data_IF_632090431087
#
_entry.id   IF_632090431087
#
_cell.length_a   1.000
_cell.length_b   1.000
_cell.length_c   1.000
_cell.angle_alpha   90.00
_cell.angle_beta   90.00
_cell.angle_gamma   90.00
#
_symmetry.space_group_name_H-M   'P 1'
#
loop_
_entity.id
_entity.type
_entity.pdbx_description
1 polymer ?
#
# COMPACT_ATOMS: atom_id res chain seq x y z
N UNK A 1 12.67 -1.04 -19.34
CA UNK A 1 12.25 0.38 -18.85
C UNK A 1 10.47 0.09 -18.62
N UNK A 2 9.94 0.11 -17.28
CA UNK A 2 8.36 0.02 -17.74
C UNK A 2 7.90 1.14 -17.89
N UNK A 3 6.97 1.15 -19.09
CA UNK A 3 6.12 2.26 -19.39
C UNK A 3 4.72 2.59 -18.95
N UNK A 4 4.43 1.60 -18.23
CA UNK A 4 2.87 1.75 -17.48
C UNK A 4 2.78 1.61 -15.78
N UNK A 5 1.46 1.22 -16.18
CA UNK A 5 1.03 1.48 -14.03
C UNK A 5 1.76 -0.12 -13.78
N UNK A 6 1.50 -0.49 -12.32
CA UNK A 6 2.05 -1.72 -12.06
C UNK A 6 0.95 -2.01 -10.78
N UNK A 7 0.56 -3.27 -10.71
CA UNK A 7 -0.40 -3.84 -9.20
C UNK A 7 -0.11 -4.59 -9.02
N UNK A 8 0.31 -4.65 -7.98
CA UNK A 8 1.01 -5.92 -7.47
C UNK A 8 0.40 -6.64 -5.62
N UNK A 9 0.51 -6.88 -5.12
CA UNK A 9 0.38 -8.07 -3.52
C UNK A 9 2.06 -8.70 -3.62
N UNK A 10 2.72 -7.49 -3.05
CA UNK A 10 3.94 -7.98 -2.99
C UNK A 10 4.44 -8.79 -1.43
N UNK A 11 4.97 -9.70 -1.22
CA UNK A 11 5.44 -10.19 0.12
C UNK A 11 5.83 -9.23 1.03
N UNK A 12 5.31 -9.08 2.08
CA UNK A 12 4.84 -8.14 3.36
C UNK A 12 6.07 -8.01 4.13
N UNK A 13 7.38 -9.02 3.64
CA UNK A 13 8.38 -8.66 4.74
C UNK A 13 9.45 -8.13 3.68
N UNK A 14 9.14 -7.80 2.11
CA UNK A 14 9.95 -7.61 1.24
C UNK A 14 9.36 -5.53 0.57
N UNK A 15 8.16 -5.93 1.13
CA UNK A 15 7.11 -4.91 0.83
C UNK A 15 8.00 -2.90 0.08
N UNK A 16 8.47 -2.67 1.09
CA UNK A 16 9.37 -1.19 1.10
C UNK A 16 10.07 -1.49 -0.57
N UNK A 17 11.17 -2.60 -0.43
CA UNK A 17 12.31 -2.64 -1.61
C UNK A 17 11.15 -2.69 -2.71
N UNK A 18 9.73 -3.54 -2.58
CA UNK A 18 9.37 -3.65 -3.92
C UNK A 18 8.72 -2.33 -4.39
N UNK A 19 7.91 -1.52 -3.08
CA UNK A 19 7.29 -0.38 -3.82
C UNK A 19 8.49 0.98 -4.26
N UNK A 20 10.19 0.76 -3.68
CA UNK A 20 10.74 1.19 -4.03
C UNK A 20 11.03 1.28 -5.52
N UNK A 21 11.27 -0.33 -5.41
CA UNK A 21 11.45 -0.57 -6.66
C UNK A 21 10.71 -0.02 -7.94
N UNK A 22 9.38 -0.33 -8.08
CA UNK A 22 8.31 0.20 -9.10
C UNK A 22 8.47 1.67 -8.87
N UNK A 23 8.41 2.06 -7.84
CA UNK A 23 8.85 3.72 -8.43
C UNK A 23 9.73 4.05 -9.39
N UNK A 24 10.70 3.41 -9.05
CA UNK A 24 12.37 3.12 -9.82
C UNK A 24 11.79 3.08 -11.44
N UNK A 25 11.01 2.13 -11.72
CA UNK A 25 10.79 1.14 -13.07
C UNK A 25 9.80 2.12 -13.96
N UNK A 26 8.58 2.55 -13.18
CA UNK A 26 7.55 3.42 -13.91
C UNK A 26 8.04 5.08 -14.36
N UNK A 27 7.41 5.33 -15.54
CA UNK A 27 7.95 6.69 -15.75
C UNK A 27 6.88 7.72 -14.79
N UNK A 28 7.48 9.25 -14.56
CA UNK A 28 6.77 10.16 -14.31
C UNK A 28 5.35 10.07 -14.22
N UNK A 29 4.76 10.13 -13.34
CA UNK A 29 3.06 10.36 -13.42
C UNK A 29 2.12 8.94 -13.74
N UNK A 30 3.33 7.79 -13.81
CA UNK A 30 2.71 6.68 -13.57
C UNK A 30 2.20 6.45 -12.54
N UNK A 31 1.84 4.90 -12.27
CA UNK A 31 0.83 5.09 -10.78
C UNK A 31 1.57 3.72 -10.33
N UNK A 32 1.74 3.56 -8.95
CA UNK A 32 1.79 2.07 -9.14
C UNK A 32 1.12 1.48 -7.49
N UNK A 33 0.20 0.48 -7.86
CA UNK A 33 -0.94 0.07 -6.38
C UNK A 33 -0.22 -0.93 -5.93
N UNK A 34 0.18 -0.78 -4.39
CA UNK A 34 -0.08 -2.21 -3.72
C UNK A 34 -0.59 -2.64 -2.57
N UNK A 35 -0.82 -4.08 -2.49
CA UNK A 35 -2.35 -4.35 -1.68
C UNK A 35 -1.30 -4.93 -0.46
N UNK A 36 -1.70 -4.27 0.29
CA UNK A 36 -0.66 -3.96 1.63
C UNK A 36 -1.58 -4.29 3.20
N UNK A 37 -0.99 -4.86 4.49
CA UNK A 37 -1.27 -4.48 5.44
C UNK A 37 -1.55 -2.65 5.84
N UNK A 38 -2.50 -1.87 6.33
CA UNK A 38 -2.59 -0.87 6.94
C UNK A 38 -1.21 -0.32 7.69
N UNK A 39 -1.04 -1.32 8.23
CA UNK A 39 0.50 -1.60 9.49
C UNK A 39 1.80 -0.94 8.56
N UNK A 40 1.33 -1.06 7.41
CA UNK A 40 2.69 -0.57 6.26
C UNK A 40 3.17 1.05 6.18
N UNK A 41 2.34 1.84 7.09
CA UNK A 41 2.12 3.02 7.30
C UNK A 41 2.95 3.01 8.50
N UNK A 42 3.09 2.59 9.41
CA UNK A 42 4.27 2.51 10.34
C UNK A 42 5.57 1.90 10.31
N UNK A 43 6.73 2.80 11.16
CA UNK A 43 7.93 1.71 11.00
C UNK A 43 8.85 2.90 10.45
N UNK A 44 9.66 3.39 11.53
CA UNK A 44 10.64 4.69 11.10
C UNK A 44 11.36 4.04 10.09
N UNK A 45 11.56 2.70 9.81
CA UNK A 45 12.32 2.67 7.82
C UNK A 45 11.87 2.68 6.95
N UNK A 46 10.26 2.48 6.78
CA UNK A 46 9.47 3.09 5.77
C UNK A 46 9.17 4.71 6.34
N UNK A 47 9.70 5.53 6.76
CA UNK A 47 9.48 7.08 6.77
C UNK A 47 9.87 7.38 5.63
N UNK A 48 11.50 6.33 5.40
CA UNK A 48 12.00 7.16 4.28
C UNK A 48 11.21 7.71 3.32
N UNK A 49 10.76 6.15 3.03
CA UNK A 49 9.69 6.30 1.64
C UNK A 49 8.99 7.07 1.70
N UNK A 50 7.75 7.13 2.75
CA UNK A 50 7.12 8.13 2.55
C UNK A 50 7.09 9.86 2.47
N UNK A 51 8.25 10.48 3.26
CA UNK A 51 9.09 11.64 3.23
C UNK A 51 9.08 11.62 1.56
N UNK A 52 9.09 10.74 0.67
CA UNK A 52 9.39 10.78 -0.70
C UNK A 52 7.80 11.69 -1.54
N UNK A 53 7.14 11.70 0.01
CA UNK A 53 5.33 12.36 -1.11
C UNK A 53 4.93 11.82 -2.00
N UNK A 54 5.66 10.67 -2.84
CA UNK A 54 5.08 9.73 -3.67
C UNK A 54 3.53 9.12 -3.11
N UNK A 55 3.40 8.95 -2.21
CA UNK A 55 1.89 8.17 -1.94
C UNK A 55 1.04 9.13 -1.94
N UNK A 56 -0.20 8.52 -2.82
CA UNK A 56 -0.93 9.57 -3.32
C UNK A 56 -2.59 9.65 -2.92
N UNK A 57 -2.75 7.96 -2.55
CA UNK A 57 -4.24 7.52 -1.58
C UNK A 57 -4.30 6.34 -1.01
N UNK A 58 -4.75 6.43 0.24
CA UNK A 58 -4.68 4.86 1.14
C UNK A 58 -6.33 4.76 0.29
N UNK A 59 -6.65 3.62 -0.30
CA UNK A 59 -8.27 2.90 -0.08
C UNK A 59 -8.22 1.99 0.41
N UNK A 60 -8.93 2.24 1.38
CA UNK A 60 -9.12 1.63 2.73
C UNK A 60 -10.69 0.94 2.63
N UNK A 61 -11.06 -0.62 2.77
CA UNK A 61 -11.95 -1.07 2.65
C UNK A 61 -13.34 -0.45 3.96
N UNK A 62 -14.38 0.05 3.52
CA UNK A 62 -15.04 0.77 5.44
C UNK A 62 -15.85 -0.98 5.67
N UNK A 63 -15.78 -2.27 4.68
CA UNK A 63 -16.27 -3.47 5.45
C UNK A 63 -14.81 -4.15 6.12
N UNK A 64 -15.12 -4.98 6.96
CA UNK A 64 -13.60 -5.65 7.12
C UNK A 64 -13.56 -6.68 6.38
N UNK A 65 -12.30 -6.65 5.81
CA UNK A 65 -11.94 -7.68 4.37
C UNK A 65 -11.55 -9.33 5.15
N UNK A 66 -12.41 -10.55 4.67
CA UNK A 66 -11.64 -11.57 5.54
C UNK A 66 -10.73 -11.93 4.63
N UNK A 67 -9.79 -11.48 5.03
CA UNK A 67 -8.45 -12.08 4.40
C UNK A 67 -7.88 -13.36 4.79
N UNK A 68 -8.56 -13.79 4.28
CA UNK A 68 -8.21 -15.59 4.41
C UNK A 68 -7.88 -16.23 5.94
N UNK A 69 -8.65 -15.80 6.78
CA UNK A 69 -8.04 -15.87 7.76
C UNK A 69 -9.08 -16.90 8.67
N UNK A 70 -9.67 -17.87 8.01
CA UNK A 70 -10.84 -18.96 8.49
C UNK A 70 -11.59 -18.61 8.68
N UNK A 71 -12.19 -17.74 8.46
CA UNK A 71 -13.49 -16.61 9.28
C UNK A 71 -13.47 -16.93 10.86
N UNK A 72 -12.67 -17.39 11.58
CA UNK A 72 -12.51 -16.92 12.97
C UNK A 72 -12.20 -16.11 13.24
N UNK A 73 -13.58 -15.04 13.44
CA UNK A 73 -13.60 -13.48 14.18
C UNK A 73 -13.56 -13.41 15.91
N UNK A 74 -13.68 -14.63 16.33
CA UNK A 74 -13.58 -14.74 17.91
C UNK A 74 -12.08 -14.35 18.08
N UNK A 75 -10.98 -14.93 17.05
CA UNK A 75 -9.46 -14.32 17.39
C UNK A 75 -9.05 -12.79 17.06
N UNK A 76 -9.48 -12.32 18.82
CA UNK A 76 -9.26 -10.98 18.63
C UNK A 76 -7.92 -10.57 17.76
N UNK A 77 -6.73 -11.19 18.01
CA UNK A 77 -5.72 -10.69 17.04
C UNK A 77 -5.78 -11.07 15.32
N UNK A 78 -6.46 -11.52 14.81
CA UNK A 78 -7.17 -11.90 13.76
C UNK A 78 -7.75 -10.57 13.08
N UNK A 79 -9.06 -10.14 13.74
CA UNK A 79 -9.58 -9.01 13.72
C UNK A 79 -8.83 -7.62 13.31
N UNK A 80 -7.62 -7.64 13.74
CA UNK A 80 -6.65 -6.55 13.80
C UNK A 80 -6.12 -6.53 12.59
N UNK A 81 -6.03 -7.42 11.42
CA UNK A 81 -5.50 -7.15 10.23
C UNK A 81 -6.35 -5.99 9.51
N UNK A 82 -5.38 -5.13 8.74
CA UNK A 82 -6.51 -4.61 7.84
C UNK A 82 -5.54 -4.39 6.96
N UNK A 83 -6.21 -4.48 5.48
CA UNK A 83 -5.60 -4.16 4.06
C UNK A 83 -6.16 -3.38 3.37
N UNK A 84 -5.57 -2.56 2.89
CA UNK A 84 -5.56 -1.36 1.79
C UNK A 84 -4.72 -1.65 0.72
N UNK A 85 -5.49 -0.63 -0.60
CA UNK A 85 -4.68 -0.74 -1.67
C UNK A 85 -3.85 0.69 -1.57
N UNK A 86 -2.38 0.74 -1.39
CA UNK A 86 -1.58 1.78 -1.63
C UNK A 86 -1.48 2.51 -3.04
N UNK A 87 -1.34 3.65 -3.15
CA UNK A 87 -1.65 4.26 -4.33
C UNK A 87 -0.27 5.11 -4.74
N UNK A 88 0.62 4.59 -5.30
CA UNK A 88 1.51 5.36 -5.50
C UNK A 88 1.94 6.05 -6.19
N UNK A 89 2.45 7.45 -7.00
CA UNK A 89 2.14 7.94 -8.16
C UNK A 89 3.76 8.68 -8.17
N UNK A 90 4.41 8.21 -9.22
CA UNK A 90 6.06 8.56 -9.27
C UNK A 90 5.60 10.19 -9.95
N UNK A 91 6.59 11.10 -8.86
CA UNK A 91 6.46 12.22 -9.04
C UNK A 91 5.39 13.36 -8.46
N UNK A 92 4.63 12.48 -7.68
CA UNK A 92 3.39 12.99 -7.08
C UNK A 92 4.64 13.30 -5.67
N UNK A 93 4.37 15.30 -5.06
CA UNK A 93 4.55 15.61 -4.36
C UNK A 93 3.83 16.85 -3.50
N UNK A 94 2.89 15.69 -2.79
CA UNK A 94 2.22 16.41 -1.30
C UNK A 94 1.36 15.21 -0.79
N UNK A 95 0.24 15.60 0.34
CA UNK A 95 -0.19 14.90 1.10
C UNK A 95 -0.87 13.70 0.60
N UNK A 96 -0.94 12.53 1.43
CA UNK A 96 -1.87 11.28 0.49
C UNK A 96 -3.03 11.57 0.94
N UNK A 97 -4.07 11.03 0.81
CA UNK A 97 -5.73 11.12 1.01
C UNK A 97 -5.98 9.84 1.22
N UNK A 98 -7.18 9.65 2.03
CA UNK A 98 -7.81 8.37 2.75
C UNK A 98 -8.99 7.91 1.85
N UNK A 99 -9.40 7.08 1.48
CA UNK A 99 -10.94 6.56 0.53
C UNK A 99 -11.11 5.76 0.63
N UNK A 100 -12.55 5.63 0.99
CA UNK A 100 -13.15 4.64 1.05
C UNK A 100 -13.88 4.24 -0.31
N UNK A 101 -13.95 2.50 -0.44
CA UNK A 101 -14.45 1.93 -1.64
C UNK A 101 -15.26 0.86 -1.33
N UNK A 102 -15.66 0.90 -0.54
CA UNK A 102 -16.70 0.19 0.24
C UNK A 102 -17.64 0.11 1.61
#
# INVERSE_FOLDING_TARGET
MWDGDILTNPPYKYAQEFVEHALELVPDGKNVFMFLKLTFLEGQKRRKLFDTKQLKTVYVSSRRIKCGLNGDFNSINSSAICYCWFHFQKGYNGQPTIEWIN
#
